data_IF_507683449354
#
_entry.id   IF_507683449354
#
_cell.length_a   1.000
_cell.length_b   1.000
_cell.length_c   1.000
_cell.angle_alpha   90.00
_cell.angle_beta   90.00
_cell.angle_gamma   90.00
#
_symmetry.space_group_name_H-M   'P 1'
#
loop_
_entity.id
_entity.type
_entity.pdbx_description
1 polymer ?
#
# COMPACT_ATOMS: atom_id res chain seq x y z
N UNK A 1 60.04 63.61 25.49
CA UNK A 1 59.91 62.05 25.67
C UNK A 1 59.33 61.92 27.09
N UNK A 2 58.15 61.54 27.26
CA UNK A 2 57.89 60.66 28.27
C UNK A 2 56.26 60.34 27.64
N UNK A 3 56.28 59.14 27.08
CA UNK A 3 55.07 58.60 26.64
C UNK A 3 54.18 57.67 27.66
N UNK A 4 52.86 58.36 27.98
CA UNK A 4 52.16 57.61 28.83
C UNK A 4 50.89 56.29 28.02
N UNK A 5 51.42 55.77 28.35
CA UNK A 5 51.02 53.97 27.32
C UNK A 5 49.49 54.34 28.85
N UNK A 6 48.91 54.04 27.88
CA UNK A 6 47.47 53.69 28.67
C UNK A 6 47.15 51.86 28.53
N UNK A 7 47.25 51.42 29.35
CA UNK A 7 46.49 50.00 29.22
C UNK A 7 45.14 49.54 28.53
N UNK A 8 45.37 49.31 27.31
CA UNK A 8 43.78 48.57 26.45
C UNK A 8 43.71 47.14 27.40
N UNK A 9 42.49 47.95 27.34
CA UNK A 9 41.30 46.83 28.28
C UNK A 9 40.91 45.40 28.00
N UNK A 10 41.63 44.57 28.12
CA UNK A 10 40.95 43.07 27.38
C UNK A 10 39.48 43.20 27.47
N UNK A 11 39.18 43.37 26.46
CA UNK A 11 37.69 42.94 25.74
C UNK A 11 37.40 41.58 26.11
N UNK A 12 37.30 41.10 27.18
CA UNK A 12 36.65 39.77 27.04
C UNK A 12 35.35 39.29 26.46
N UNK A 13 35.69 38.61 25.30
CA UNK A 13 34.76 38.26 24.15
C UNK A 13 33.96 37.22 24.92
N UNK A 14 33.01 37.64 25.75
CA UNK A 14 31.85 36.59 26.24
C UNK A 14 31.41 35.64 25.52
N UNK A 15 31.88 34.42 25.21
CA UNK A 15 31.10 33.58 24.05
C UNK A 15 29.18 33.77 24.52
N UNK A 16 28.40 34.19 23.99
CA UNK A 16 27.25 33.94 24.27
C UNK A 16 26.55 32.65 23.61
N UNK A 17 26.63 31.88 24.75
CA UNK A 17 25.99 30.50 24.67
C UNK A 17 24.33 31.09 25.28
N UNK A 18 23.83 30.73 23.84
CA UNK A 18 22.45 31.02 23.93
C UNK A 18 21.47 29.45 24.15
N UNK A 19 20.93 29.45 25.56
CA UNK A 19 19.60 28.71 26.12
C UNK A 19 19.62 27.87 24.48
N UNK A 20 18.92 26.44 24.56
CA UNK A 20 18.04 25.49 23.87
C UNK A 20 16.87 26.32 23.23
N UNK A 21 16.29 25.81 22.21
CA UNK A 21 15.45 26.68 21.62
C UNK A 21 13.78 25.57 22.71
N UNK A 22 13.61 26.15 23.12
CA UNK A 22 12.30 24.77 23.78
C UNK A 22 11.28 24.75 22.74
N UNK A 23 10.41 23.57 22.43
CA UNK A 23 9.18 23.42 21.64
C UNK A 23 7.95 22.88 22.71
N UNK A 24 7.07 23.63 22.79
CA UNK A 24 6.20 23.38 24.23
C UNK A 24 5.01 22.88 23.69
N UNK A 25 4.46 22.22 24.25
CA UNK A 25 2.60 21.83 23.84
C UNK A 25 1.99 22.91 24.50
N UNK A 26 1.57 24.19 23.98
CA UNK A 26 1.16 24.88 24.53
C UNK A 26 -1.08 24.98 24.94
N UNK A 27 -1.16 24.33 23.79
CA UNK A 27 -2.66 23.99 23.79
C UNK A 27 -2.77 22.75 22.95
N UNK A 28 -3.91 22.36 22.50
CA UNK A 28 -4.16 21.13 21.86
C UNK A 28 -4.84 22.23 20.46
N UNK A 29 -4.04 21.84 19.21
CA UNK A 29 -4.58 22.35 18.05
C UNK A 29 -5.88 21.99 17.39
N UNK A 30 -5.84 20.33 17.29
CA UNK A 30 -6.75 20.10 16.62
C UNK A 30 -6.54 18.04 17.47
N UNK A 31 -8.13 17.53 16.85
CA UNK A 31 -7.86 16.02 17.05
C UNK A 31 -7.87 15.19 15.97
N UNK A 32 -7.27 14.91 15.22
CA UNK A 32 -7.23 14.18 13.83
C UNK A 32 -8.62 12.72 13.64
N UNK A 33 -9.47 13.00 12.95
CA UNK A 33 -10.45 11.96 12.31
C UNK A 33 -10.08 10.52 11.79
N UNK A 34 -8.90 10.80 10.99
CA UNK A 34 -8.64 9.42 10.63
C UNK A 34 -7.42 8.97 10.47
N UNK A 35 -6.46 9.59 11.35
CA UNK A 35 -5.16 9.16 11.65
C UNK A 35 -4.93 9.58 13.48
N UNK A 36 -4.22 8.47 13.90
CA UNK A 36 -2.92 9.14 15.12
C UNK A 36 -1.66 9.03 14.52
N UNK A 37 -0.71 10.28 15.23
CA UNK A 37 0.59 10.04 15.10
C UNK A 37 1.29 8.86 15.96
N UNK A 38 1.81 7.31 15.46
CA UNK A 38 2.45 6.69 16.36
C UNK A 38 3.74 6.82 16.81
N UNK A 39 4.80 7.54 16.21
CA UNK A 39 5.82 7.71 16.42
C UNK A 39 6.76 9.00 15.50
N UNK A 40 7.82 9.39 15.71
CA UNK A 40 8.31 10.34 14.91
C UNK A 40 10.00 9.42 14.48
N UNK A 41 10.10 9.37 13.16
CA UNK A 41 11.73 9.01 12.74
C UNK A 41 12.43 9.78 12.26
N UNK A 42 13.99 9.62 12.38
CA UNK A 42 15.07 10.52 12.24
C UNK A 42 15.66 9.85 10.87
N UNK A 43 15.53 10.64 9.78
CA UNK A 43 15.80 10.35 8.53
C UNK A 43 16.69 11.56 8.14
N UNK A 44 17.19 12.41 8.73
CA UNK A 44 17.69 13.52 8.19
C UNK A 44 19.08 12.90 7.81
N UNK A 45 19.45 12.94 6.62
CA UNK A 45 21.15 13.27 6.34
C UNK A 45 22.25 14.12 7.00
N UNK A 46 21.76 15.51 7.27
CA UNK A 46 22.11 16.64 8.29
C UNK A 46 21.89 16.20 9.24
N UNK A 47 22.77 16.06 10.25
CA UNK A 47 22.57 16.23 11.55
C UNK A 47 23.20 17.10 12.54
N UNK A 48 23.77 18.36 11.39
CA UNK A 48 24.05 19.67 12.04
C UNK A 48 23.21 20.04 13.00
N UNK A 49 22.87 21.05 14.05
CA UNK A 49 22.34 21.69 14.83
C UNK A 49 21.23 21.89 14.45
N UNK A 50 19.85 22.20 14.87
CA UNK A 50 18.33 22.83 14.16
C UNK A 50 18.66 23.92 13.58
N UNK A 51 19.74 24.87 14.56
CA UNK A 51 19.16 26.20 13.90
C UNK A 51 20.53 26.54 14.16
N UNK A 52 21.06 28.03 12.72
CA UNK A 52 21.92 28.76 12.90
C UNK A 52 21.55 30.14 12.93
N UNK A 53 21.91 30.61 14.30
CA UNK A 53 21.25 32.59 14.59
C UNK A 53 21.92 33.22 14.22
N UNK A 54 21.85 34.32 14.29
CA UNK A 54 22.44 36.01 14.24
C UNK A 54 22.49 35.89 16.09
N UNK A 55 23.89 36.48 16.69
CA UNK A 55 23.57 36.05 18.05
C UNK A 55 23.78 38.02 18.23
N UNK A 56 24.32 38.64 17.65
CA UNK A 56 24.60 40.08 17.91
C UNK A 56 25.30 40.49 16.63
N UNK A 57 24.81 41.99 15.98
CA UNK A 57 25.24 42.60 14.96
C UNK A 57 26.49 42.68 14.58
N UNK A 58 27.24 42.45 15.20
CA UNK A 58 29.20 42.49 15.48
C UNK A 58 29.60 41.19 14.57
N UNK A 59 28.74 40.05 15.28
CA UNK A 59 28.88 38.57 14.63
C UNK A 59 29.23 38.41 13.09
N UNK A 60 28.91 39.38 12.01
CA UNK A 60 28.83 39.50 10.57
C UNK A 60 28.45 37.84 10.62
N UNK A 61 29.05 37.42 9.42
CA UNK A 61 28.35 35.98 9.27
C UNK A 61 28.80 34.75 10.08
N UNK A 62 29.68 34.72 11.57
CA UNK A 62 29.40 33.91 12.54
C UNK A 62 28.15 33.77 13.13
N UNK A 63 27.42 32.52 12.60
CA UNK A 63 26.03 32.26 12.95
C UNK A 63 26.44 31.29 14.62
N UNK A 64 25.52 31.21 15.38
CA UNK A 64 25.46 30.42 16.48
C UNK A 64 24.75 29.26 16.40
N UNK A 65 25.10 28.29 16.59
CA UNK A 65 24.68 27.06 16.37
C UNK A 65 23.77 26.35 17.72
N UNK A 66 22.74 26.56 17.26
CA UNK A 66 21.50 25.97 18.50
C UNK A 66 20.49 24.86 18.19
N UNK A 67 20.33 24.21 19.31
CA UNK A 67 19.43 23.01 19.34
C UNK A 67 18.11 23.07 19.74
N UNK A 68 17.22 22.32 19.30
CA UNK A 68 16.29 22.30 20.26
C UNK A 68 16.02 21.50 22.00
N UNK A 69 15.98 21.74 22.92
CA UNK A 69 15.82 21.55 24.68
C UNK A 69 15.16 20.22 24.20
N UNK A 70 16.24 19.37 24.31
CA UNK A 70 16.11 17.69 24.61
C UNK A 70 16.61 17.26 23.14
N UNK A 71 16.62 18.18 22.30
CA UNK A 71 17.32 17.28 20.55
C UNK A 71 15.89 17.82 19.98
N UNK A 72 16.58 17.54 18.75
CA UNK A 72 15.40 17.97 17.30
C UNK A 72 14.36 17.32 17.78
N UNK A 73 14.63 15.89 17.14
CA UNK A 73 13.39 14.87 17.46
C UNK A 73 12.92 14.22 18.34
N UNK A 74 13.00 14.63 19.61
CA UNK A 74 12.75 14.18 21.03
C UNK A 74 11.53 15.66 21.25
N UNK A 75 11.80 16.83 20.74
CA UNK A 75 11.46 18.14 20.98
C UNK A 75 10.08 17.85 19.85
N UNK A 76 10.25 17.35 18.53
CA UNK A 76 9.14 17.64 17.60
C UNK A 76 8.09 16.13 18.07
N UNK A 77 8.74 14.92 18.23
CA UNK A 77 8.24 13.83 18.87
C UNK A 77 7.17 14.10 20.18
N UNK A 78 7.77 14.87 21.14
CA UNK A 78 6.70 15.39 22.27
C UNK A 78 5.95 16.59 21.75
N UNK A 79 6.21 17.14 21.15
CA UNK A 79 5.03 18.63 20.77
C UNK A 79 4.18 17.71 19.79
N UNK A 80 4.11 17.16 18.97
CA UNK A 80 3.26 16.89 17.49
C UNK A 80 2.56 15.47 18.37
N UNK A 81 3.14 14.67 19.77
CA UNK A 81 2.22 13.60 20.01
C UNK A 81 1.27 13.97 21.39
N UNK A 82 1.42 15.22 21.66
CA UNK A 82 0.75 16.31 22.35
C UNK A 82 -0.06 17.35 22.09
N UNK A 83 0.08 18.08 21.19
CA UNK A 83 -0.29 18.58 20.47
C UNK A 83 -2.08 18.22 18.92
N UNK A 84 -1.51 16.71 18.70
CA UNK A 84 -2.42 16.12 17.85
C UNK A 84 -2.59 15.30 18.68
N UNK A 85 -3.45 14.65 19.92
CA UNK A 85 -3.98 13.78 20.08
C UNK A 85 -4.90 12.96 19.59
N UNK A 86 -5.18 12.07 19.40
CA UNK A 86 -6.05 10.92 18.64
C UNK A 86 -6.53 9.66 19.34
N UNK A 87 -7.30 8.96 18.79
CA UNK A 87 -7.19 7.75 18.95
C UNK A 87 -6.43 6.52 18.36
N UNK A 88 -6.37 5.65 19.13
CA UNK A 88 -5.03 4.47 18.67
C UNK A 88 -6.16 3.84 17.56
N UNK A 89 -7.16 3.38 17.83
CA UNK A 89 -8.14 2.70 16.61
C UNK A 89 -8.18 3.04 14.90
N UNK A 90 -7.84 4.42 15.36
CA UNK A 90 -7.83 5.14 13.37
C UNK A 90 -5.93 4.50 12.90
N UNK A 91 -5.72 5.00 11.89
CA UNK A 91 -4.89 4.95 11.28
C UNK A 91 -3.59 5.39 12.09
N UNK A 92 -2.24 4.17 11.77
CA UNK A 92 -0.85 4.47 12.54
C UNK A 92 -0.32 5.45 11.42
N UNK A 93 -0.05 6.67 11.79
CA UNK A 93 0.87 7.45 10.60
C UNK A 93 2.03 7.55 11.76
N UNK A 94 3.31 7.87 10.88
CA UNK A 94 4.75 8.24 11.15
C UNK A 94 5.14 8.87 10.63
N UNK A 95 5.70 10.33 11.03
CA UNK A 95 6.38 11.00 10.13
C UNK A 95 8.17 11.19 10.39
N UNK A 96 8.74 11.04 9.12
CA UNK A 96 9.90 11.16 8.95
C UNK A 96 10.18 12.24 8.62
N UNK A 97 10.89 12.64 9.43
CA UNK A 97 11.97 14.35 9.25
C UNK A 97 13.21 13.71 8.89
N UNK A 98 12.93 14.50 7.24
CA UNK A 98 14.59 14.62 6.11
C UNK A 98 15.36 15.94 6.41
N UNK A 99 14.50 16.87 6.99
CA UNK A 99 15.03 17.97 7.61
C UNK A 99 14.33 19.37 8.27
N UNK A 100 14.83 19.47 8.94
CA UNK A 100 15.11 20.70 10.19
C UNK A 100 15.74 21.86 10.35
N UNK A 101 15.86 22.90 9.93
CA UNK A 101 16.58 23.94 9.48
C UNK A 101 16.28 25.32 10.33
N UNK A 102 16.97 26.20 11.24
CA UNK A 102 16.67 27.83 11.36
C UNK A 102 17.80 28.14 10.54
N UNK A 103 17.62 29.38 9.66
CA UNK A 103 18.57 29.85 8.85
C UNK A 103 18.21 31.61 9.19
N UNK A 104 19.53 31.96 9.83
CA UNK A 104 19.37 33.25 10.29
C UNK A 104 20.26 34.16 9.21
N UNK A 105 20.01 35.76 8.82
CA UNK A 105 21.09 36.47 8.44
C UNK A 105 20.56 37.88 8.60
N UNK A 106 22.03 38.74 8.93
CA UNK A 106 21.31 39.67 9.64
C UNK A 106 21.12 40.96 8.12
N UNK A 107 20.05 41.17 8.59
CA UNK A 107 19.18 42.11 7.24
C UNK A 107 19.77 43.40 7.34
N UNK A 108 19.39 43.76 8.89
CA UNK A 108 20.15 45.68 8.90
C UNK A 108 21.00 45.83 10.34
N UNK A 109 22.04 45.52 9.93
CA UNK A 109 23.10 45.84 11.13
C UNK A 109 22.61 47.44 11.98
N UNK A 110 22.17 48.19 11.86
CA UNK A 110 21.89 49.40 11.98
C UNK A 110 21.11 49.42 12.99
N UNK A 111 19.71 48.97 12.48
CA UNK A 111 18.33 48.43 13.32
C UNK A 111 18.21 47.07 14.14
N UNK A 112 19.89 46.61 14.01
CA UNK A 112 19.69 45.20 14.63
C UNK A 112 18.52 44.01 14.04
N UNK A 113 18.24 44.21 12.58
CA UNK A 113 17.17 43.51 12.23
C UNK A 113 17.77 42.11 11.53
N UNK A 114 17.19 40.78 12.12
CA UNK A 114 17.67 39.97 11.52
C UNK A 114 16.16 39.63 10.86
N UNK A 115 16.35 38.09 9.67
CA UNK A 115 15.47 37.64 8.92
C UNK A 115 16.29 36.19 9.24
N UNK A 116 15.09 35.43 9.20
CA UNK A 116 15.13 33.95 9.59
C UNK A 116 14.41 33.05 8.29
N UNK A 117 15.02 32.13 8.07
CA UNK A 117 13.61 30.66 7.26
C UNK A 117 14.15 29.75 8.14
N UNK A 118 12.74 29.29 8.33
CA UNK A 118 12.63 27.73 8.84
C UNK A 118 12.04 26.63 7.75
N UNK A 119 13.12 25.90 7.43
CA UNK A 119 12.45 24.69 6.51
C UNK A 119 12.59 23.61 6.99
N UNK A 120 11.52 23.08 6.73
CA UNK A 120 10.51 21.52 7.20
C UNK A 120 10.96 20.77 6.13
N UNK A 121 11.34 19.74 6.02
CA UNK A 121 10.93 18.17 5.19
C UNK A 121 10.92 17.43 6.00
N UNK A 122 9.55 17.09 6.19
CA UNK A 122 8.51 15.88 6.51
C UNK A 122 8.07 14.87 5.22
N UNK A 123 7.92 13.32 5.45
CA UNK A 123 7.53 12.59 4.71
C UNK A 123 6.04 11.71 5.98
N UNK A 124 4.97 11.81 5.62
CA UNK A 124 3.87 11.27 5.93
C UNK A 124 4.08 9.58 5.68
N UNK A 125 4.41 8.79 6.51
CA UNK A 125 3.87 7.03 6.34
C UNK A 125 2.99 6.40 6.99
N UNK A 126 2.16 5.69 6.44
CA UNK A 126 1.26 4.54 7.06
C UNK A 126 1.80 3.38 7.40
N UNK A 127 1.69 3.47 8.69
CA UNK A 127 2.34 1.99 9.48
C UNK A 127 1.33 0.82 9.37
N UNK A 128 1.51 -0.40 8.74
CA UNK A 128 0.83 -1.41 8.51
C UNK A 128 1.50 -2.92 8.82
N UNK A 129 1.11 -3.74 9.75
CA UNK A 129 1.79 -4.75 9.88
C UNK A 129 3.26 -4.51 10.34
N UNK A 130 3.77 -3.78 10.62
CA UNK A 130 5.41 -3.44 10.67
C UNK A 130 6.09 -2.76 9.41
N UNK A 131 5.39 -2.64 8.11
CA UNK A 131 6.04 -1.80 7.14
C UNK A 131 5.23 -0.46 6.74
N UNK A 132 6.41 0.13 6.68
CA UNK A 132 5.63 1.64 6.05
C UNK A 132 5.96 1.98 4.62
N UNK A 133 4.39 2.68 4.63
CA UNK A 133 3.77 2.88 2.98
C UNK A 133 3.66 4.40 3.02
N UNK A 134 4.66 5.42 2.57
CA UNK A 134 4.76 6.50 2.22
C UNK A 134 3.72 7.27 1.55
N UNK A 135 3.25 8.36 2.35
CA UNK A 135 1.51 8.77 1.64
C UNK A 135 1.78 10.05 1.22
N UNK A 136 2.52 11.27 2.08
CA UNK A 136 2.41 12.59 1.30
C UNK A 136 3.57 12.98 1.67
N UNK A 137 4.38 13.68 1.26
CA UNK A 137 5.88 14.93 1.74
C UNK A 137 5.36 15.98 1.86
N UNK A 138 6.00 16.75 2.78
CA UNK A 138 5.96 18.04 3.00
C UNK A 138 7.51 19.00 3.09
N UNK A 139 7.38 19.42 2.33
CA UNK A 139 8.65 20.99 2.16
C UNK A 139 8.36 22.05 2.14
N UNK A 140 8.87 22.73 3.39
CA UNK A 140 7.88 24.00 3.84
C UNK A 140 8.53 24.64 4.70
N UNK A 141 7.29 25.66 5.49
CA UNK A 141 8.71 26.38 6.40
C UNK A 141 7.73 27.81 6.33
N UNK A 142 8.60 28.45 7.08
CA UNK A 142 8.03 30.11 7.23
C UNK A 142 9.36 31.01 7.08
N UNK A 143 8.99 32.17 6.62
CA UNK A 143 10.22 33.23 6.65
C UNK A 143 9.74 34.25 7.98
N UNK A 144 10.71 34.94 8.39
CA UNK A 144 10.27 35.56 9.75
C UNK A 144 11.38 36.83 10.27
N UNK A 145 10.85 37.71 10.68
CA UNK A 145 11.90 38.75 11.64
C UNK A 145 11.61 38.75 13.18
N UNK A 146 12.38 39.35 13.21
CA UNK A 146 13.13 39.51 14.68
C UNK A 146 14.29 40.57 14.78
N UNK A 147 13.98 41.29 16.11
CA UNK A 147 15.38 42.27 16.22
C UNK A 147 16.44 40.83 17.22
N UNK A 148 17.77 41.39 16.87
CA UNK A 148 19.12 40.70 17.28
C UNK A 148 18.55 40.02 18.59
N UNK A 149 18.30 40.89 20.15
CA UNK A 149 18.16 39.95 21.04
C UNK A 149 16.84 39.43 21.30
N UNK A 150 15.58 39.53 20.31
CA UNK A 150 15.02 38.26 20.45
C UNK A 150 14.62 37.26 20.32
N UNK A 151 15.19 36.49 21.01
CA UNK A 151 15.41 34.92 20.76
C UNK A 151 14.00 34.11 21.19
N UNK A 152 13.12 34.95 21.69
CA UNK A 152 11.85 34.14 22.35
C UNK A 152 10.91 34.08 21.09
N UNK A 153 11.02 34.63 20.59
CA UNK A 153 9.98 34.40 19.12
C UNK A 153 10.24 33.43 17.81
N UNK A 154 11.42 32.72 18.22
CA UNK A 154 11.51 31.67 17.45
C UNK A 154 11.14 30.73 17.87
N UNK A 155 10.66 29.89 19.13
CA UNK A 155 9.88 29.02 19.19
C UNK A 155 8.12 29.39 19.09
N UNK A 156 7.82 30.41 19.12
CA UNK A 156 6.24 30.41 18.47
C UNK A 156 6.33 30.10 16.71
N UNK A 157 7.66 30.44 15.67
CA UNK A 157 7.86 30.93 14.56
C UNK A 157 7.81 29.20 13.93
N UNK A 158 8.91 28.41 14.79
CA UNK A 158 8.99 27.35 14.88
C UNK A 158 7.73 26.12 14.78
N UNK A 159 6.90 26.42 15.52
CA UNK A 159 5.55 25.72 16.29
C UNK A 159 4.96 26.05 15.36
N UNK A 160 4.62 27.04 14.72
CA UNK A 160 3.89 27.38 13.39
C UNK A 160 4.26 27.07 12.05
N UNK A 161 4.97 27.10 12.06
CA UNK A 161 5.71 25.80 10.77
C UNK A 161 5.44 24.35 10.72
N UNK A 162 5.67 23.85 12.03
CA UNK A 162 5.27 22.36 12.50
C UNK A 162 4.03 22.49 12.21
N UNK A 163 3.19 23.31 12.51
CA UNK A 163 1.20 23.08 12.27
C UNK A 163 1.03 23.52 11.13
N UNK A 164 1.62 24.28 10.50
CA UNK A 164 0.98 24.11 8.67
C UNK A 164 1.55 22.60 8.64
N UNK A 165 2.60 22.24 8.48
CA UNK A 165 2.79 20.77 8.22
C UNK A 165 1.97 19.60 8.57
N UNK A 166 1.50 19.67 9.43
CA UNK A 166 0.62 18.82 9.93
C UNK A 166 -0.82 19.13 9.45
N UNK A 167 -1.33 20.39 9.65
CA UNK A 167 -2.37 21.08 8.60
C UNK A 167 -2.54 20.66 7.28
N UNK A 168 -1.43 20.78 6.76
CA UNK A 168 -1.41 20.21 5.39
C UNK A 168 -1.70 18.51 4.78
N UNK A 169 -1.09 17.75 6.09
CA UNK A 169 -1.06 16.56 5.76
C UNK A 169 -2.68 16.26 6.24
N UNK A 170 -3.09 16.72 7.52
CA UNK A 170 -4.79 16.53 7.44
C UNK A 170 -6.03 17.44 6.45
N UNK A 171 -5.81 17.96 6.10
CA UNK A 171 -6.42 18.85 4.31
C UNK A 171 -6.46 17.38 3.88
N UNK A 172 -4.96 16.53 3.94
CA UNK A 172 -5.10 15.51 2.81
C UNK A 172 -5.56 14.48 2.76
N UNK A 173 -5.05 14.33 4.27
CA UNK A 173 -5.98 12.60 4.37
C UNK A 173 -7.19 12.38 5.10
N UNK A 174 -8.00 13.60 5.10
CA UNK A 174 -9.59 14.18 4.88
C UNK A 174 -10.31 14.16 3.68
N UNK A 175 -9.66 14.84 2.65
CA UNK A 175 -10.19 14.65 1.33
C UNK A 175 -9.85 13.30 0.65
N UNK A 176 -8.87 12.68 0.81
CA UNK A 176 -7.90 11.33 0.22
C UNK A 176 -8.55 10.18 0.82
N UNK A 177 -9.23 9.85 2.08
CA UNK A 177 -9.04 8.74 2.93
C UNK A 177 -10.21 7.61 2.10
N UNK A 178 -11.65 8.52 1.38
CA UNK A 178 -12.22 7.92 1.09
C UNK A 178 -11.81 7.37 -0.32
N UNK A 179 -11.06 7.69 -0.94
CA UNK A 179 -10.85 7.03 -2.17
C UNK A 179 -9.12 6.74 -2.98
N UNK A 180 -8.89 6.78 -2.02
CA UNK A 180 -7.26 5.81 -1.28
C UNK A 180 -6.48 4.50 -1.42
N UNK A 181 -6.28 3.82 -2.57
CA UNK A 181 -6.03 2.89 -2.06
C UNK A 181 -5.21 1.86 -0.76
N UNK A 182 -4.20 3.10 -0.75
CA UNK A 182 -3.49 3.19 0.36
C UNK A 182 -3.88 2.93 1.84
N UNK A 183 -4.75 4.14 1.93
CA UNK A 183 -5.61 4.16 3.20
C UNK A 183 -6.92 3.36 3.28
N UNK A 184 -7.11 2.65 2.70
CA UNK A 184 -8.62 1.36 2.81
C UNK A 184 -8.86 0.66 3.93
N UNK A 185 -9.30 0.37 4.91
CA UNK A 185 -9.24 0.08 6.01
C UNK A 185 -9.80 -1.26 5.55
N UNK A 186 -10.74 -2.08 4.68
CA UNK A 186 -11.40 -3.03 4.50
C UNK A 186 -11.29 -3.61 3.25
N UNK A 187 -11.51 -4.62 3.05
CA UNK A 187 -11.88 -5.23 1.01
C UNK A 187 -12.93 -5.97 1.29
N UNK A 188 -13.61 -5.71 0.29
CA UNK A 188 -14.47 -6.57 -0.20
C UNK A 188 -14.74 -6.96 -1.81
N UNK A 189 -14.82 -8.34 -1.83
CA UNK A 189 -14.64 -9.50 -3.16
C UNK A 189 -15.61 -9.09 -3.72
N UNK A 190 -15.95 -8.85 -4.86
CA UNK A 190 -17.02 -8.90 -6.06
C UNK A 190 -16.76 -9.44 -6.93
N UNK A 191 -17.31 -10.76 -7.13
CA UNK A 191 -17.44 -12.00 -7.90
C UNK A 191 -17.92 -12.61 -8.44
N UNK A 192 -17.68 -13.38 -10.26
CA UNK A 192 -18.59 -13.08 -10.91
C UNK A 192 -17.69 -14.40 -12.24
N UNK A 193 -18.61 -14.96 -12.88
CA UNK A 193 -17.98 -15.89 -13.93
C UNK A 193 -17.87 -14.81 -15.48
N UNK A 194 -16.92 -15.39 -15.97
CA UNK A 194 -16.77 -14.64 -17.15
C UNK A 194 -18.36 -14.72 -18.38
N UNK A 195 -19.08 -13.33 -18.75
CA UNK A 195 -20.13 -14.04 -19.52
C UNK A 195 -20.70 -14.35 -20.93
N UNK A 196 -19.28 -14.63 -21.44
CA UNK A 196 -19.30 -15.11 -23.39
C UNK A 196 -19.31 -16.21 -22.78
N UNK A 197 -19.71 -17.11 -23.89
CA UNK A 197 -20.04 -18.38 -23.71
C UNK A 197 -18.66 -19.19 -25.00
N UNK A 198 -18.17 -17.97 -25.56
CA UNK A 198 -17.46 -18.66 -26.82
C UNK A 198 -16.73 -17.00 -27.17
N UNK A 199 -15.22 -17.36 -27.36
CA UNK A 199 -14.36 -16.56 -28.23
C UNK A 199 -13.67 -17.21 -28.82
N UNK A 200 -13.69 -16.89 -30.50
CA UNK A 200 -12.62 -17.56 -31.09
C UNK A 200 -12.14 -18.84 -31.54
N UNK A 201 -11.11 -18.69 -30.43
CA UNK A 201 -10.80 -20.05 -30.36
C UNK A 201 -10.72 -20.38 -28.71
N UNK A 202 -11.46 -19.92 -28.16
CA UNK A 202 -12.13 -20.76 -26.56
C UNK A 202 -13.64 -20.76 -26.51
N UNK A 203 -13.61 -21.62 -25.66
CA UNK A 203 -15.16 -22.09 -24.97
C UNK A 203 -15.36 -22.04 -23.45
N UNK A 204 -15.81 -21.09 -22.99
CA UNK A 204 -16.06 -20.89 -21.89
C UNK A 204 -17.76 -21.77 -20.90
N UNK A 205 -17.33 -21.87 -20.04
CA UNK A 205 -17.90 -23.00 -19.10
C UNK A 205 -19.60 -22.16 -19.07
N UNK A 206 -20.25 -23.00 -19.56
CA UNK A 206 -21.47 -22.90 -19.35
C UNK A 206 -22.77 -24.08 -18.87
N UNK A 207 -23.57 -24.33 -18.21
CA UNK A 207 -24.53 -25.75 -18.82
C UNK A 207 -25.46 -25.13 -19.82
N UNK A 208 -25.58 -23.82 -20.26
CA UNK A 208 -26.45 -23.74 -21.13
C UNK A 208 -25.65 -24.05 -22.77
N UNK A 209 -24.13 -24.76 -22.78
CA UNK A 209 -23.16 -24.93 -23.59
C UNK A 209 -22.58 -25.55 -23.08
N UNK A 210 -23.08 -26.71 -23.40
CA UNK A 210 -22.06 -28.28 -23.12
C UNK A 210 -21.26 -28.37 -24.63
N UNK A 211 -19.80 -29.05 -24.19
CA UNK A 211 -18.91 -29.15 -25.37
C UNK A 211 -19.68 -30.14 -26.43
N UNK A 212 -18.98 -29.50 -27.71
CA UNK A 212 -19.38 -30.72 -28.98
C UNK A 212 -17.82 -31.31 -29.33
N UNK A 213 -18.35 -31.86 -30.49
CA UNK A 213 -17.12 -32.49 -31.31
C UNK A 213 -16.67 -30.87 -32.13
N UNK A 214 -17.19 -30.57 -32.75
CA UNK A 214 -16.81 -29.35 -33.26
C UNK A 214 -16.31 -28.14 -32.36
N UNK A 215 -15.59 -28.23 -30.66
CA UNK A 215 -14.89 -27.28 -30.01
C UNK A 215 -13.61 -28.42 -30.27
N UNK A 216 -13.67 -29.30 -30.97
CA UNK A 216 -12.10 -29.93 -30.84
C UNK A 216 -11.52 -30.00 -32.24
N UNK A 217 -10.95 -28.54 -32.33
CA UNK A 217 -9.99 -28.34 -33.78
C UNK A 217 -8.87 -28.05 -33.76
N UNK A 218 -8.22 -28.94 -32.34
CA UNK A 218 -6.46 -29.64 -32.58
C UNK A 218 -5.86 -30.41 -33.64
N UNK A 219 -5.10 -30.62 -33.40
CA UNK A 219 -4.17 -31.44 -34.32
C UNK A 219 -3.99 -33.07 -33.77
N UNK A 220 -4.76 -33.98 -33.82
CA UNK A 220 -4.12 -35.25 -33.09
C UNK A 220 -2.60 -35.85 -33.06
N UNK A 221 -2.31 -35.32 -31.90
CA UNK A 221 -0.83 -36.00 -31.48
C UNK A 221 -0.58 -37.49 -31.64
N UNK A 222 0.42 -37.91 -31.78
CA UNK A 222 1.09 -39.46 -31.88
C UNK A 222 0.77 -40.62 -30.51
N UNK A 223 -0.37 -39.80 -29.69
CA UNK A 223 -0.23 -41.19 -28.70
C UNK A 223 -1.67 -41.90 -28.83
N UNK A 224 -1.74 -42.79 -28.24
CA UNK A 224 -2.78 -43.96 -27.82
C UNK A 224 -4.69 -43.48 -27.62
N UNK A 225 -4.69 -41.89 -27.48
CA UNK A 225 -5.60 -41.88 -26.94
C UNK A 225 -6.68 -41.11 -28.35
N UNK A 226 -8.12 -41.14 -28.02
CA UNK A 226 -8.73 -41.14 -28.52
C UNK A 226 -9.43 -39.98 -29.31
N UNK A 227 -9.66 -38.81 -28.11
CA UNK A 227 -9.51 -37.11 -28.08
C UNK A 227 -8.28 -36.84 -26.78
N UNK A 228 -8.20 -35.38 -26.55
CA UNK A 228 -7.59 -34.79 -25.38
C UNK A 228 -8.54 -33.19 -25.56
N UNK A 229 -8.74 -32.90 -23.98
CA UNK A 229 -9.21 -31.68 -23.65
C UNK A 229 -8.05 -30.90 -23.08
N UNK A 230 -8.11 -29.58 -23.78
CA UNK A 230 -7.60 -28.66 -22.71
C UNK A 230 -8.64 -28.20 -22.28
N UNK A 231 -8.80 -28.42 -20.64
CA UNK A 231 -9.38 -27.12 -20.36
C UNK A 231 -8.60 -26.65 -19.00
N UNK A 232 -9.12 -25.20 -18.25
CA UNK A 232 -8.27 -24.68 -17.55
C UNK A 232 -9.14 -23.71 -16.76
N UNK A 233 -7.95 -22.81 -15.49
CA UNK A 233 -8.82 -21.96 -15.11
C UNK A 233 -7.95 -20.60 -15.34
N UNK A 234 -8.93 -19.78 -15.01
CA UNK A 234 -8.17 -17.73 -15.28
C UNK A 234 -8.74 -16.87 -14.16
N UNK A 235 -8.59 -15.93 -14.10
CA UNK A 235 -9.12 -15.03 -13.59
C UNK A 235 -8.64 -13.66 -13.90
N UNK A 236 -9.79 -12.65 -14.02
CA UNK A 236 -9.28 -11.20 -14.43
C UNK A 236 -9.59 -9.91 -12.89
N UNK A 237 -8.93 -9.51 -12.57
CA UNK A 237 -8.73 -8.66 -11.65
C UNK A 237 -8.48 -7.19 -11.30
N UNK A 238 -9.57 -6.33 -11.16
CA UNK A 238 -9.52 -5.03 -11.17
C UNK A 238 -9.90 -4.71 -9.93
N UNK A 239 -10.06 -3.47 -9.52
CA UNK A 239 -10.02 -2.82 -8.06
C UNK A 239 -10.09 -1.67 -7.64
N UNK A 240 -10.94 -0.58 -6.80
CA UNK A 240 -11.54 0.77 -6.87
C UNK A 240 -11.35 0.95 -5.20
N UNK A 241 -11.25 1.96 -4.80
CA UNK A 241 -12.16 2.37 -3.67
C UNK A 241 -13.40 3.13 -3.16
N UNK A 242 -14.19 2.72 -2.33
CA UNK A 242 -15.26 3.42 -2.67
C UNK A 242 -15.69 3.25 -0.48
N UNK A 243 -16.13 4.37 -0.30
CA UNK A 243 -15.90 4.98 1.41
C UNK A 243 -15.00 4.24 1.88
N UNK A 244 -13.92 4.35 1.75
CA UNK A 244 -12.45 3.61 2.47
C UNK A 244 -12.46 2.21 2.74
N UNK A 245 -13.71 1.45 1.71
CA UNK A 245 -13.90 -0.01 1.35
C UNK A 245 -12.35 -0.39 -0.04
N UNK A 246 -12.08 -0.98 -0.06
CA UNK A 246 -10.88 -2.04 -1.19
C UNK A 246 -12.28 -2.69 -1.76
N UNK A 247 -13.12 -1.97 -2.84
CA UNK A 247 -13.34 -3.16 -4.06
C UNK A 247 -12.88 -3.77 -4.81
N UNK A 248 -12.29 -5.41 -4.48
CA UNK A 248 -11.84 -6.28 -5.76
C UNK A 248 -13.25 -6.75 -6.76
N UNK A 249 -13.54 -6.30 -7.57
CA UNK A 249 -13.93 -7.67 -8.60
C UNK A 249 -13.34 -8.90 -9.30
N UNK A 250 -13.19 -9.84 -8.84
CA UNK A 250 -12.74 -11.02 -9.89
C UNK A 250 -13.84 -11.30 -10.56
N UNK A 251 -12.98 -11.55 -11.73
CA UNK A 251 -13.62 -12.10 -13.19
C UNK A 251 -13.41 -13.79 -13.38
N UNK A 252 -13.92 -14.65 -12.99
CA UNK A 252 -13.53 -16.08 -13.30
C UNK A 252 -13.84 -16.34 -14.77
N UNK A 253 -13.01 -17.35 -14.99
CA UNK A 253 -12.96 -17.79 -16.25
C UNK A 253 -12.28 -19.42 -15.95
N UNK A 254 -13.61 -20.53 -16.60
CA UNK A 254 -13.87 -21.98 -16.77
C UNK A 254 -13.56 -21.77 -17.84
N UNK A 255 -12.32 -22.27 -18.84
CA UNK A 255 -12.74 -22.30 -20.38
C UNK A 255 -11.31 -23.57 -21.02
N UNK A 256 -12.05 -23.84 -22.68
CA UNK A 256 -11.33 -25.10 -22.83
C UNK A 256 -10.74 -24.35 -24.55
N UNK A 257 -9.91 -24.56 -24.70
CA UNK A 257 -9.16 -23.90 -26.06
C UNK A 257 -9.42 -25.16 -26.98
N UNK A 258 -9.94 -24.45 -27.61
CA UNK A 258 -10.14 -25.65 -29.07
C UNK A 258 -9.23 -25.76 -29.75
N UNK A 259 -8.27 -25.16 -30.44
CA UNK A 259 -7.08 -25.38 -31.18
C UNK A 259 -5.93 -26.21 -29.99
N UNK A 260 -6.14 -26.27 -29.53
CA UNK A 260 -5.17 -27.20 -28.31
C UNK A 260 -6.09 -28.82 -27.89
N UNK A 261 -7.48 -28.73 -28.10
CA UNK A 261 -7.87 -29.94 -27.98
C UNK A 261 -8.24 -30.60 -29.24
N UNK A 262 -8.24 -31.96 -29.18
CA UNK A 262 -7.92 -32.94 -30.64
C UNK A 262 -9.31 -34.07 -30.47
N UNK A 263 -9.39 -34.58 -31.24
CA UNK A 263 -10.21 -36.03 -31.59
C UNK A 263 -9.82 -36.83 -32.91
N UNK A 264 -9.49 -37.95 -32.94
CA UNK A 264 -9.07 -38.81 -34.10
C UNK A 264 -10.03 -39.28 -34.94
N UNK A 265 -11.31 -39.62 -34.48
CA UNK A 265 -11.93 -40.51 -35.14
C UNK A 265 -13.00 -41.03 -34.67
N UNK A 266 -13.04 -41.38 -33.70
CA UNK A 266 -13.94 -41.84 -32.61
C UNK A 266 -14.77 -40.63 -31.73
N UNK A 267 -16.13 -40.16 -33.14
CA UNK A 267 -17.12 -39.08 -32.02
C UNK A 267 -17.94 -39.65 -31.13
N UNK A 268 -18.09 -40.85 -30.42
CA UNK A 268 -19.25 -41.50 -30.08
C UNK A 268 -19.87 -40.29 -28.73
N UNK A 269 -20.27 -40.31 -27.72
CA UNK A 269 -21.19 -39.48 -27.17
C UNK A 269 -20.63 -40.12 -25.48
N UNK A 270 -20.01 -40.91 -25.76
CA UNK A 270 -19.50 -41.99 -24.75
C UNK A 270 -17.78 -40.85 -24.23
N UNK A 271 -17.18 -40.83 -25.51
CA UNK A 271 -16.21 -40.11 -25.38
C UNK A 271 -16.31 -38.70 -24.98
N UNK A 272 -17.44 -38.02 -25.43
CA UNK A 272 -17.29 -36.23 -25.51
C UNK A 272 -17.92 -36.32 -23.84
N UNK A 273 -18.66 -37.19 -23.14
CA UNK A 273 -18.98 -37.12 -21.84
C UNK A 273 -17.52 -37.37 -21.24
N UNK A 274 -16.66 -38.15 -21.28
CA UNK A 274 -15.28 -37.62 -20.84
C UNK A 274 -14.59 -36.59 -21.21
N UNK A 275 -14.58 -36.13 -22.16
CA UNK A 275 -14.19 -34.45 -22.18
C UNK A 275 -15.05 -33.63 -21.41
N UNK A 276 -15.89 -33.72 -21.86
CA UNK A 276 -17.45 -32.61 -20.74
C UNK A 276 -17.06 -32.94 -19.59
N UNK A 277 -16.80 -33.99 -18.81
CA UNK A 277 -16.34 -34.29 -16.90
C UNK A 277 -14.76 -33.16 -16.72
N UNK A 278 -13.88 -33.21 -17.93
CA UNK A 278 -12.76 -32.52 -17.54
C UNK A 278 -13.36 -31.13 -17.27
N UNK A 279 -14.21 -30.52 -18.34
CA UNK A 279 -14.36 -29.39 -18.27
C UNK A 279 -14.76 -28.91 -16.93
N UNK A 280 -16.08 -29.89 -16.28
CA UNK A 280 -16.54 -29.85 -15.23
C UNK A 280 -15.84 -29.66 -14.04
N UNK A 281 -14.49 -30.72 -13.56
CA UNK A 281 -13.64 -30.52 -12.85
C UNK A 281 -13.22 -29.05 -13.11
N UNK A 282 -12.72 -28.91 -14.21
CA UNK A 282 -12.10 -27.35 -14.18
C UNK A 282 -13.46 -26.27 -13.26
N UNK A 283 -14.78 -26.20 -13.52
CA UNK A 283 -15.61 -25.82 -13.13
C UNK A 283 -15.90 -25.99 -11.65
N UNK A 284 -15.50 -26.80 -10.66
CA UNK A 284 -15.92 -27.47 -9.80
C UNK A 284 -14.82 -26.63 -9.15
N UNK A 285 -13.33 -26.66 -9.54
CA UNK A 285 -12.37 -25.72 -8.89
C UNK A 285 -12.64 -24.70 -8.88
N UNK A 286 -13.14 -23.65 -9.77
CA UNK A 286 -13.65 -22.27 -9.68
C UNK A 286 -14.38 -22.42 -8.67
N UNK A 287 -15.07 -22.91 -8.16
CA UNK A 287 -16.46 -22.78 -7.43
C UNK A 287 -15.70 -23.22 -5.64
N UNK A 288 -14.91 -23.80 -5.63
CA UNK A 288 -14.37 -24.21 -4.44
C UNK A 288 -13.24 -22.88 -4.26
N UNK A 289 -12.88 -22.28 -5.27
CA UNK A 289 -11.51 -21.19 -5.00
C UNK A 289 -12.81 -19.96 -4.68
N UNK A 290 -14.09 -19.72 -5.42
CA UNK A 290 -14.84 -18.34 -5.37
C UNK A 290 -15.31 -19.06 -3.12
N UNK A 291 -15.56 -20.07 -2.98
CA UNK A 291 -15.86 -20.10 -1.46
C UNK A 291 -14.75 -19.92 -0.71
N UNK A 292 -13.56 -20.34 -1.15
CA UNK A 292 -12.45 -20.04 -0.32
C UNK A 292 -11.99 -18.52 0.01
N UNK A 293 -12.61 -18.00 -0.97
CA UNK A 293 -11.88 -16.48 -1.43
C UNK A 293 -13.23 -15.94 -1.02
N UNK A 294 -14.03 -15.93 -0.37
CA UNK A 294 -15.47 -15.06 0.01
C UNK A 294 -15.25 -15.11 1.84
N UNK A 295 -14.83 -16.27 2.31
CA UNK A 295 -14.44 -17.46 3.79
C UNK A 295 -13.64 -16.38 4.25
N UNK A 296 -12.47 -15.86 3.63
CA UNK A 296 -11.14 -14.74 3.66
C UNK A 296 -11.04 -13.29 3.97
N UNK A 297 -10.43 -13.30 5.20
CA UNK A 297 -10.50 -11.87 5.97
C UNK A 297 -9.03 -11.41 4.64
N UNK A 298 -9.47 -10.59 4.24
CA UNK A 298 -8.28 -9.74 3.37
C UNK A 298 -8.27 -8.36 4.02
N UNK A 299 -6.49 -8.19 3.65
CA UNK A 299 -6.52 -6.96 4.42
C UNK A 299 -5.71 -5.88 3.19
N UNK A 300 -5.71 -4.91 2.72
CA UNK A 300 -5.87 -4.07 1.19
C UNK A 300 -4.15 -4.12 1.11
N UNK A 301 -3.56 -4.50 1.95
CA UNK A 301 -1.82 -4.18 1.92
C UNK A 301 -1.18 -5.35 1.05
N UNK A 302 -2.12 -6.54 1.22
CA UNK A 302 -1.89 -8.04 0.91
C UNK A 302 -2.88 -9.12 -0.03
N UNK A 303 -3.61 -8.31 -0.03
CA UNK A 303 -5.20 -9.24 -0.62
C UNK A 303 -4.53 -9.74 -2.27
N UNK A 304 -3.55 -8.90 -3.48
CA UNK A 304 -3.37 -9.65 -4.34
C UNK A 304 -2.32 -10.79 -4.00
N UNK A 305 -1.87 -10.63 -3.00
CA UNK A 305 -1.03 -12.12 -3.00
C UNK A 305 -1.86 -12.96 -2.45
N UNK A 306 -2.73 -12.99 -1.36
CA UNK A 306 -3.40 -13.83 -0.82
C UNK A 306 -4.53 -14.64 -2.14
N UNK A 307 -5.16 -13.71 -3.04
CA UNK A 307 -5.84 -14.29 -3.89
C UNK A 307 -4.85 -14.88 -4.54
N UNK A 308 -3.80 -14.61 -5.03
CA UNK A 308 -3.00 -15.40 -6.21
C UNK A 308 -2.18 -16.40 -5.52
N UNK A 309 -2.30 -16.35 -4.35
CA UNK A 309 -1.52 -17.74 -3.49
C UNK A 309 -2.83 -19.00 -3.66
N UNK A 310 -4.23 -18.68 -3.60
CA UNK A 310 -4.86 -19.91 -3.54
C UNK A 310 -5.69 -20.14 -4.91
N UNK A 311 -5.13 -18.96 -5.94
CA UNK A 311 -5.28 -19.45 -7.58
C UNK A 311 -4.45 -20.57 -7.63
N UNK A 312 -3.17 -20.72 -7.16
CA UNK A 312 -1.99 -21.46 -7.54
C UNK A 312 -2.24 -22.68 -6.97
N UNK A 313 -2.82 -22.66 -5.89
CA UNK A 313 -3.36 -23.70 -5.36
C UNK A 313 -4.66 -24.60 -5.22
N UNK A 314 -5.47 -23.84 -6.32
CA UNK A 314 -6.69 -24.18 -7.23
C UNK A 314 -6.09 -24.38 -8.23
N UNK A 315 -5.55 -24.10 -8.76
CA UNK A 315 -4.81 -25.05 -10.45
C UNK A 315 -4.42 -25.95 -10.04
N UNK A 316 -3.39 -26.40 -9.03
CA UNK A 316 -2.31 -27.47 -8.18
C UNK A 316 -3.91 -28.49 -8.33
N UNK A 317 -4.77 -28.27 -7.47
CA UNK A 317 -5.99 -29.45 -7.13
C UNK A 317 -6.50 -29.82 -8.88
N UNK A 318 -7.04 -28.83 -9.37
CA UNK A 318 -7.40 -29.03 -10.68
C UNK A 318 -7.00 -29.93 -11.34
N UNK A 319 -4.77 -29.72 -11.66
CA UNK A 319 -4.40 -30.83 -12.16
C UNK A 319 -4.21 -32.48 -11.62
N UNK A 320 -4.23 -32.59 -9.69
CA UNK A 320 -4.28 -33.58 -9.35
C UNK A 320 -5.78 -34.09 -9.67
N UNK A 321 -6.86 -33.54 -9.48
CA UNK A 321 -8.25 -34.40 -9.59
C UNK A 321 -8.60 -34.63 -11.40
N UNK A 322 -7.85 -34.19 -12.46
CA UNK A 322 -8.09 -34.93 -13.58
C UNK A 322 -7.04 -35.48 -13.92
N UNK A 323 -5.57 -35.80 -13.28
CA UNK A 323 -5.06 -36.89 -13.38
C UNK A 323 -5.62 -38.08 -12.58
N UNK A 324 -6.31 -38.11 -11.12
CA UNK A 324 -7.09 -38.48 -10.60
C UNK A 324 -8.06 -39.67 -11.75
N UNK A 325 -8.96 -38.74 -12.10
CA UNK A 325 -10.39 -38.98 -13.42
C UNK A 325 -9.65 -39.72 -14.18
N UNK A 326 -8.57 -39.31 -14.93
CA UNK A 326 -8.29 -39.69 -16.21
C UNK A 326 -7.34 -41.38 -15.54
N UNK A 327 -6.81 -41.26 -14.40
CA UNK A 327 -6.09 -42.77 -13.94
C UNK A 327 -6.80 -43.70 -13.50
N UNK A 328 -8.22 -43.22 -13.17
CA UNK A 328 -9.04 -44.19 -12.19
C UNK A 328 -10.16 -44.20 -13.19
N UNK A 329 -10.05 -44.00 -14.39
CA UNK A 329 -10.87 -44.25 -15.82
C UNK A 329 -10.62 -44.78 -17.12
N UNK A 330 -8.96 -44.99 -16.86
CA UNK A 330 -8.23 -45.78 -17.44
C UNK A 330 -8.89 -45.21 -19.03
N UNK A 331 -8.23 -43.39 -18.55
CA UNK A 331 -8.55 -42.25 -19.86
C UNK A 331 -9.85 -42.71 -20.70
N UNK A 332 -10.49 -42.59 -20.38
CA UNK A 332 -12.36 -43.26 -20.37
C UNK A 332 -12.36 -44.67 -20.96
N UNK A 333 -11.44 -45.54 -20.70
CA UNK A 333 -11.68 -46.86 -21.47
C UNK A 333 -12.77 -47.60 -20.14
N UNK A 334 -12.53 -47.12 -18.82
CA UNK A 334 -13.49 -48.13 -18.04
C UNK A 334 -14.92 -47.52 -17.91
N UNK A 335 -15.87 -47.99 -18.25
CA UNK A 335 -17.37 -47.33 -17.90
C UNK A 335 -17.75 -47.33 -16.71
N UNK A 336 -17.55 -48.36 -16.05
CA UNK A 336 -17.91 -48.35 -14.62
C UNK A 336 -16.97 -47.34 -13.92
N UNK A 337 -16.26 -46.78 -13.76
CA UNK A 337 -15.16 -45.71 -13.22
C UNK A 337 -15.43 -44.65 -13.76
N UNK A 338 -15.77 -44.68 -14.68
CA UNK A 338 -16.65 -43.13 -15.50
C UNK A 338 -17.70 -42.86 -15.08
N UNK A 339 -18.71 -43.66 -14.85
CA UNK A 339 -19.63 -43.64 -14.45
C UNK A 339 -20.05 -43.20 -12.66
N UNK A 340 -19.15 -43.45 -11.81
CA UNK A 340 -19.13 -43.11 -10.39
C UNK A 340 -18.03 -42.05 -10.24
N UNK A 341 -17.31 -41.55 -11.34
CA UNK A 341 -16.84 -40.08 -11.39
C UNK A 341 -18.01 -38.95 -11.96
N UNK A 342 -19.06 -39.47 -12.92
CA UNK A 342 -20.19 -39.02 -13.45
C UNK A 342 -20.69 -38.43 -12.25
N UNK A 343 -21.56 -39.01 -11.14
CA UNK A 343 -22.13 -39.30 -10.10
C UNK A 343 -21.76 -38.23 -9.28
N UNK A 344 -19.81 -38.35 -9.11
CA UNK A 344 -19.72 -37.40 -7.97
C UNK A 344 -19.14 -36.26 -8.41
N UNK A 345 -18.95 -35.92 -9.82
CA UNK A 345 -18.94 -34.33 -10.34
C UNK A 345 -20.28 -33.92 -10.43
N UNK A 346 -21.47 -34.64 -11.01
CA UNK A 346 -22.78 -33.98 -10.79
C UNK A 346 -23.14 -33.52 -9.38
N UNK A 347 -23.02 -34.54 -8.25
CA UNK A 347 -23.45 -33.94 -7.13
C UNK A 347 -22.80 -32.78 -6.20
N UNK A 348 -21.31 -33.21 -6.88
CA UNK A 348 -20.59 -31.71 -6.52
C UNK A 348 -20.95 -30.25 -7.13
N UNK A 349 -21.07 -30.42 -8.43
CA UNK A 349 -21.56 -29.23 -9.39
C UNK A 349 -22.92 -28.75 -8.21
N UNK A 350 -24.03 -29.86 -8.16
CA UNK A 350 -25.10 -29.47 -7.44
C UNK A 350 -25.13 -28.74 -5.90
N UNK A 351 -23.96 -29.29 -5.62
CA UNK A 351 -23.77 -28.56 -4.15
C UNK A 351 -22.70 -27.58 -4.30
N UNK A 352 -22.24 -27.23 -5.11
CA UNK A 352 -21.81 -25.72 -5.92
C UNK A 352 -22.68 -24.49 -6.60
N UNK A 353 -24.05 -24.90 -6.57
CA UNK A 353 -25.32 -24.20 -7.12
C UNK A 353 -24.81 -24.17 -8.65
N UNK A 354 -24.20 -25.27 -9.33
CA UNK A 354 -24.31 -24.91 -10.96
C UNK A 354 -25.11 -26.24 -11.33
N UNK A 355 -26.12 -25.58 -11.93
CA UNK A 355 -27.68 -26.31 -12.53
C UNK A 355 -27.41 -26.38 -13.87
#
# INVERSE_FOLDING_TARGET
MLGIVLPIGNVFSQKVSLDPIPLKVVSQVFSPDEYYISKVIDERKDLNPTAFLVPDVASGSNLLTVNLEGGTIAALEQYILGAYPSSKNLRAVVIKIKDVKIIENLKDARNGLVEGDIHLDFTFALERDGELFDLLGFQGGISYQRGVRQFHLLEPYLRRSVNLAMEYFDDWIEKDASNNNLLAQSVRLKMRDYARLSESDTVFYSTARPLTWKDFTGRPSFNKYAASIFASIGYESSSSVENGVLIVDLVFKTYMLKSSSWVRSSNSSYGLNHEQRHFDIAKIIIERLKNTLQNMDLDPSNYERKISFHYLEAFREMNRMQEAYDGQTSHGTNASAQERWNKKIDTELHELGVD
#
